data_IF_490036485395
#
_entry.id   IF_490036485395
#
_cell.length_a   1.000
_cell.length_b   1.000
_cell.length_c   1.000
_cell.angle_alpha   90.00
_cell.angle_beta   90.00
_cell.angle_gamma   90.00
#
_symmetry.space_group_name_H-M   'P 1'
#
loop_
_entity.id
_entity.type
_entity.pdbx_description
1 polymer ?
#
# COMPACT_ATOMS: atom_id res chain seq x y z
N UNK A 1 -16.65 -23.15 -7.70
CA UNK A 1 -16.65 -23.46 -6.08
C UNK A 1 -15.68 -22.80 -5.79
N UNK A 2 -15.38 -21.65 -5.83
CA UNK A 2 -14.57 -20.56 -4.56
C UNK A 2 -14.62 -21.21 -3.33
N UNK A 3 -14.06 -22.28 -2.97
CA UNK A 3 -13.40 -22.58 -1.46
C UNK A 3 -13.33 -21.36 -0.81
N UNK A 4 -14.13 -20.70 0.12
CA UNK A 4 -13.78 -19.36 0.94
C UNK A 4 -12.51 -19.75 1.92
N UNK A 5 -11.55 -19.72 1.28
CA UNK A 5 -10.19 -19.37 2.73
C UNK A 5 -10.88 -18.43 3.73
N UNK A 6 -10.23 -19.55 4.42
CA UNK A 6 -10.18 -18.23 5.89
C UNK A 6 -9.56 -16.89 5.56
N UNK A 7 -9.55 -15.51 5.75
CA UNK A 7 -9.44 -14.44 5.74
C UNK A 7 -8.02 -14.49 6.29
N UNK A 8 -6.98 -13.98 5.72
CA UNK A 8 -5.37 -13.79 6.12
C UNK A 8 -5.19 -12.83 7.20
N UNK A 9 -4.31 -13.23 8.07
CA UNK A 9 -4.34 -11.93 9.00
C UNK A 9 -3.25 -11.18 8.83
N UNK A 10 -3.32 -9.84 8.52
CA UNK A 10 -2.51 -9.08 7.40
C UNK A 10 -1.87 -7.84 8.43
N UNK A 11 -0.93 -7.30 8.46
CA UNK A 11 -0.03 -6.19 8.75
C UNK A 11 -0.37 -4.98 7.83
N UNK A 12 -0.56 -3.67 7.39
CA UNK A 12 -0.47 -2.90 6.59
C UNK A 12 0.78 -1.88 7.27
N UNK A 13 1.93 -1.40 6.11
CA UNK A 13 2.48 -0.68 6.65
C UNK A 13 3.15 0.56 5.59
N UNK A 14 2.36 1.94 6.09
CA UNK A 14 1.76 2.55 5.04
C UNK A 14 2.35 3.90 5.25
N UNK A 15 3.10 5.03 4.36
CA UNK A 15 3.36 6.79 4.72
C UNK A 15 1.63 7.33 4.00
N UNK A 16 0.51 6.70 3.97
CA UNK A 16 -0.73 7.85 3.78
C UNK A 16 -0.73 8.65 3.84
N UNK A 17 -0.92 9.52 2.83
CA UNK A 17 -1.49 11.06 2.28
C UNK A 17 -0.40 11.93 2.01
N UNK A 18 0.36 11.20 1.45
CA UNK A 18 1.01 11.96 0.74
C UNK A 18 1.00 12.23 -0.52
N UNK A 19 1.24 10.61 -1.44
CA UNK A 19 0.47 10.16 -2.63
C UNK A 19 -1.06 9.90 -1.73
N UNK A 20 -2.26 9.89 -3.32
CA UNK A 20 -3.32 9.29 -2.81
C UNK A 20 -3.66 8.29 -2.97
N UNK A 21 -2.82 7.52 -2.99
CA UNK A 21 -2.67 5.82 -3.41
C UNK A 21 -3.15 5.11 -2.34
N UNK A 22 -1.83 5.34 -1.02
CA UNK A 22 -2.38 4.52 -0.28
C UNK A 22 -3.74 4.62 0.64
N UNK A 23 -4.67 5.87 0.57
CA UNK A 23 -5.66 5.86 1.04
C UNK A 23 -6.68 5.06 0.30
N UNK A 24 -6.47 4.93 -0.82
CA UNK A 24 -7.53 3.68 -1.73
C UNK A 24 -7.09 2.37 -1.71
N UNK A 25 -5.69 2.07 -1.50
CA UNK A 25 -5.00 0.75 -1.11
C UNK A 25 -5.57 0.30 0.55
N UNK A 26 -5.80 1.02 1.40
CA UNK A 26 -6.13 0.88 2.82
C UNK A 26 -8.19 0.72 2.78
N UNK A 27 -8.49 1.61 1.56
CA UNK A 27 -10.10 1.63 1.77
C UNK A 27 -10.60 -0.34 0.72
N UNK A 28 -9.42 -0.56 -0.01
CA UNK A 28 -9.58 -1.33 -0.49
C UNK A 28 -9.60 -2.76 0.09
N UNK A 29 -8.27 -2.48 1.25
CA UNK A 29 -8.01 -3.57 1.95
C UNK A 29 -9.54 -3.81 2.78
N UNK A 30 -9.72 -2.80 3.58
CA UNK A 30 -10.86 -2.54 4.01
C UNK A 30 -12.51 -3.60 3.83
N UNK A 31 -12.66 -2.95 2.40
CA UNK A 31 -13.89 -3.46 1.97
C UNK A 31 -14.08 -5.22 1.46
N UNK A 32 -12.49 -5.68 1.85
CA UNK A 32 -12.27 -7.48 1.51
C UNK A 32 -11.90 -7.74 2.88
N UNK A 33 -12.83 -7.51 4.07
CA UNK A 33 -12.70 -9.00 5.30
C UNK A 33 -12.59 -10.07 5.21
N UNK A 34 -13.16 -10.66 4.25
CA UNK A 34 -12.89 -12.01 3.64
C UNK A 34 -11.88 -12.78 2.85
N UNK A 35 -10.99 -11.71 3.12
CA UNK A 35 -9.55 -11.61 2.67
C UNK A 35 -8.30 -11.57 3.01
N UNK A 36 -8.82 -10.51 3.84
CA UNK A 36 -7.52 -9.58 5.12
C UNK A 36 -8.32 -9.16 6.04
N UNK A 37 -7.87 -9.62 7.10
CA UNK A 37 -7.91 -10.12 8.50
C UNK A 37 -6.85 -8.63 9.35
N UNK A 38 -7.61 -8.10 9.35
CA UNK A 38 -6.19 -6.58 9.53
C UNK A 38 -5.89 -6.28 10.47
N UNK A 39 -4.96 -6.72 11.27
CA UNK A 39 -3.87 -6.71 12.91
C UNK A 39 -3.33 -5.71 13.19
N UNK A 40 -2.87 -4.63 12.26
CA UNK A 40 -2.47 -3.42 12.37
C UNK A 40 -1.92 -2.58 11.37
N UNK A 41 -1.55 -1.40 11.61
CA UNK A 41 -1.46 -0.69 10.79
C UNK A 41 -0.51 -0.04 11.05
N UNK A 42 0.78 -0.08 10.71
CA UNK A 42 2.12 0.88 10.78
C UNK A 42 1.87 2.19 10.07
N UNK A 43 1.81 3.54 10.28
CA UNK A 43 1.79 4.61 9.71
C UNK A 43 3.24 4.91 9.87
N UNK A 44 4.29 4.79 8.53
CA UNK A 44 5.55 5.26 8.78
C UNK A 44 6.02 6.86 7.87
N UNK A 45 7.14 7.15 8.45
CA UNK A 45 7.86 8.51 8.06
C UNK A 45 6.64 10.01 7.78
N UNK A 46 8.16 10.81 7.90
CA UNK A 46 7.40 12.73 8.08
C UNK A 46 6.27 12.48 9.43
N UNK A 47 5.40 13.23 8.97
CA UNK A 47 4.27 13.29 10.35
C UNK A 47 3.47 12.38 10.20
N UNK A 48 4.03 11.22 11.35
CA UNK A 48 3.38 9.60 11.47
C UNK A 48 1.79 10.06 12.31
N UNK A 49 2.31 11.26 12.99
CA UNK A 49 0.34 11.43 13.95
C UNK A 49 -0.46 11.69 13.05
N UNK A 50 -0.21 12.83 11.77
CA UNK A 50 -1.14 13.63 10.84
C UNK A 50 -1.26 12.11 9.94
N UNK A 51 -0.60 11.48 9.52
CA UNK A 51 -0.95 9.95 8.79
C UNK A 51 -1.64 9.06 9.91
N UNK A 52 -1.01 9.01 10.95
CA UNK A 52 -2.35 8.01 11.50
C UNK A 52 -3.86 8.55 11.83
N UNK A 53 -3.74 10.18 11.92
CA UNK A 53 -5.31 10.42 11.90
C UNK A 53 -5.66 10.01 11.01
N UNK A 54 -5.67 10.41 9.63
CA UNK A 54 -6.12 9.82 8.09
C UNK A 54 -6.48 8.42 8.41
N UNK A 55 -5.83 7.24 9.07
CA UNK A 55 -6.27 6.46 9.05
C UNK A 55 -7.11 6.02 10.16
N UNK A 56 -7.32 7.01 11.35
CA UNK A 56 -8.17 6.75 12.43
C UNK A 56 -9.24 6.79 11.78
N UNK A 57 -9.41 8.40 11.02
CA UNK A 57 -10.43 8.62 10.10
C UNK A 57 -11.30 7.81 9.48
N UNK A 58 -10.75 7.32 8.63
CA UNK A 58 -10.70 5.71 7.93
C UNK A 58 -11.52 4.44 8.48
N UNK A 59 -10.59 4.14 9.49
CA UNK A 59 -11.07 3.34 10.50
C UNK A 59 -12.63 3.85 11.20
N UNK A 60 -12.50 4.73 11.79
CA UNK A 60 -13.95 5.01 11.83
C UNK A 60 -15.30 5.26 11.03
N UNK A 61 -14.71 5.55 10.07
CA UNK A 61 -16.03 5.44 9.00
C UNK A 61 -16.19 4.39 8.77
N UNK A 62 -15.06 2.77 8.46
CA UNK A 62 -15.89 1.44 8.48
C UNK A 62 -16.17 0.84 9.81
N UNK A 63 -16.06 2.03 10.33
CA UNK A 63 -16.38 1.46 12.54
C UNK A 63 -15.42 0.36 12.91
N UNK A 64 -14.39 0.20 12.42
CA UNK A 64 -13.36 -0.93 13.09
C UNK A 64 -12.06 -0.51 13.53
N UNK A 65 -12.77 0.09 15.18
CA UNK A 65 -11.97 -0.01 16.19
C UNK A 65 -10.82 -0.35 16.91
N UNK A 66 -11.05 -2.05 16.07
CA UNK A 66 -10.86 -3.32 16.66
C UNK A 66 -9.18 -3.11 16.08
N UNK A 67 -9.38 -2.27 15.06
CA UNK A 67 -7.52 -2.78 14.23
C UNK A 67 -6.56 -1.26 15.18
N UNK A 68 -5.66 -1.61 15.70
CA UNK A 68 -4.39 -0.76 15.76
C UNK A 68 -4.22 -0.25 15.09
N UNK A 69 -3.69 1.06 15.55
CA UNK A 69 -2.54 1.89 14.75
C UNK A 69 -1.09 1.97 15.73
N UNK A 70 -0.30 1.90 14.83
CA UNK A 70 1.33 2.19 15.49
C UNK A 70 1.72 3.38 14.63
N UNK A 71 1.96 4.14 15.63
CA UNK A 71 2.98 5.54 15.12
C UNK A 71 4.34 4.93 14.74
N UNK A 72 5.26 5.17 14.03
CA UNK A 72 6.57 4.99 12.77
C UNK A 72 7.37 6.14 13.44
N UNK A 73 8.51 6.02 13.42
CA UNK A 73 9.22 7.49 13.68
C UNK A 73 9.13 8.30 12.63
N UNK A 74 8.77 9.90 13.34
CA UNK A 74 8.57 10.77 12.67
C UNK A 74 9.85 11.13 11.88
N UNK A 75 10.18 11.59 10.71
CA UNK A 75 11.13 12.52 10.30
C UNK A 75 11.07 13.59 10.23
N UNK A 76 12.90 14.11 10.30
CA UNK A 76 12.45 15.70 10.45
C UNK A 76 12.35 16.05 8.71
N UNK A 77 11.58 15.35 7.73
CA UNK A 77 11.55 16.18 6.30
C UNK A 77 9.95 17.24 6.81
N UNK A 78 10.01 18.15 6.06
CA UNK A 78 8.73 18.56 5.39
C UNK A 78 7.72 18.31 4.48
N UNK A 79 7.84 16.96 3.75
CA UNK A 79 7.41 16.99 2.77
C UNK A 79 5.93 16.44 2.79
N UNK A 80 4.95 17.42 2.14
CA UNK A 80 3.42 17.95 2.34
C UNK A 80 2.32 16.70 2.77
N UNK A 81 1.78 16.26 3.96
CA UNK A 81 0.54 15.23 3.59
C UNK A 81 -0.15 16.18 3.43
N UNK A 82 -0.51 16.12 1.97
CA UNK A 82 -1.55 17.04 1.49
C UNK A 82 -2.95 16.34 1.41
N UNK A 83 -3.19 15.20 2.01
CA UNK A 83 -4.45 14.56 2.32
C UNK A 83 -4.94 15.00 3.72
N UNK A 84 -4.37 15.85 4.18
CA UNK A 84 -3.71 15.99 6.16
C UNK A 84 -5.16 17.24 6.58
N UNK A 85 -5.67 17.83 5.74
CA UNK A 85 -6.75 18.35 6.07
C UNK A 85 -8.22 17.95 5.93
N UNK A 86 -8.50 16.66 4.93
CA UNK A 86 -9.35 15.95 5.17
C UNK A 86 -9.86 15.07 6.76
N UNK A 87 -8.74 14.95 7.28
CA UNK A 87 -8.60 14.24 8.94
C UNK A 87 -8.44 14.96 9.80
N UNK A 88 -7.81 16.27 9.59
CA UNK A 88 -7.42 17.63 10.71
C UNK A 88 -8.87 17.60 11.83
N UNK A 89 -10.12 17.22 11.26
CA UNK A 89 -11.64 17.56 12.60
C UNK A 89 -11.24 16.72 13.20
N UNK A 90 -10.46 15.38 13.08
CA UNK A 90 -10.45 13.79 13.71
C UNK A 90 -9.25 13.33 14.63
N UNK A 91 -9.04 13.69 15.88
CA UNK A 91 -7.43 13.49 16.14
C UNK A 91 -7.48 12.15 16.98
N UNK A 92 -6.86 11.55 17.18
CA UNK A 92 -5.92 10.45 17.29
C UNK A 92 -7.24 10.04 19.04
N UNK A 93 -6.61 11.19 19.90
CA UNK A 93 -7.19 11.05 21.07
C UNK A 93 -8.69 10.93 20.86
N UNK A 94 -9.39 11.34 19.91
CA UNK A 94 -10.77 11.41 19.52
C UNK A 94 -10.99 9.99 19.19
N UNK A 95 -10.30 9.45 18.23
CA UNK A 95 -10.05 8.32 17.49
C UNK A 95 -10.12 7.07 19.04
N UNK A 96 -9.10 7.08 20.04
CA UNK A 96 -9.24 6.67 21.44
C UNK A 96 -10.34 6.33 22.22
N UNK A 97 -11.14 7.44 22.09
CA UNK A 97 -12.07 7.68 23.20
C UNK A 97 -13.48 7.02 22.18
N UNK A 98 -13.64 6.78 21.04
CA UNK A 98 -14.32 6.17 20.21
C UNK A 98 -14.17 4.93 20.53
N UNK A 99 -13.18 4.10 21.13
CA UNK A 99 -13.14 3.00 21.70
C UNK A 99 -11.69 2.32 20.39
N UNK A 100 -10.86 3.38 19.88
CA UNK A 100 -9.98 2.60 18.75
C UNK A 100 -8.58 2.42 19.73
N UNK A 101 -7.25 2.01 18.82
CA UNK A 101 -6.26 1.17 19.67
C UNK A 101 -5.66 1.83 18.72
N UNK A 102 -4.15 2.90 19.62
CA UNK A 102 -3.35 3.92 19.37
C UNK A 102 -1.97 3.52 20.15
N UNK A 103 -1.35 2.63 19.33
CA UNK A 103 0.21 2.61 19.79
C UNK A 103 1.18 3.61 19.77
N UNK A 104 1.63 4.98 20.64
CA UNK A 104 3.32 5.30 20.13
C UNK A 104 4.25 5.26 19.89
N UNK A 105 4.96 3.62 20.05
CA UNK A 105 5.39 3.06 19.87
C UNK A 105 5.39 2.16 18.70
N UNK A 106 5.37 2.46 17.28
CA UNK A 106 5.01 1.63 16.46
C UNK A 106 5.79 0.29 15.73
N UNK A 107 7.23 0.60 16.43
CA UNK A 107 8.57 0.01 15.71
C UNK A 107 7.97 -1.37 17.17
N UNK A 108 7.94 -1.31 18.16
CA UNK A 108 7.58 -2.00 19.15
C UNK A 108 6.44 -2.78 18.84
N UNK A 109 5.58 -2.11 18.83
CA UNK A 109 4.06 -2.85 18.33
C UNK A 109 4.30 -3.99 17.10
N UNK A 110 4.75 -3.32 15.89
CA UNK A 110 5.37 -4.09 14.55
C UNK A 110 6.02 -5.44 15.08
N UNK A 111 7.24 -5.26 15.57
CA UNK A 111 7.82 -6.20 16.35
C UNK A 111 7.08 -7.78 17.32
N UNK A 112 6.37 -6.82 17.83
CA UNK A 112 4.95 -8.21 18.89
C UNK A 112 4.17 -8.42 17.59
N UNK A 113 3.59 -7.92 16.62
CA UNK A 113 2.89 -8.62 15.61
C UNK A 113 3.19 -9.41 14.83
N UNK A 114 4.92 -9.46 14.30
CA UNK A 114 5.38 -10.22 13.58
C UNK A 114 5.91 -11.19 14.71
N UNK A 115 6.28 -11.11 15.75
CA UNK A 115 6.64 -12.40 16.93
C UNK A 115 4.84 -13.49 16.66
N UNK A 116 3.47 -12.62 16.70
CA UNK A 116 2.73 -13.48 16.66
C UNK A 116 2.52 -14.38 15.59
N UNK A 117 3.17 -13.23 14.22
CA UNK A 117 2.89 -14.06 12.96
C UNK A 117 3.84 -15.03 12.37
N UNK A 118 5.40 -15.05 13.58
CA UNK A 118 6.14 -16.23 13.55
C UNK A 118 6.25 -17.61 14.23
N UNK A 119 4.38 -17.23 15.42
CA UNK A 119 4.62 -18.60 16.26
C UNK A 119 3.40 -18.94 15.83
N UNK A 120 2.64 -18.21 14.41
CA UNK A 120 1.26 -19.32 13.56
C UNK A 120 1.83 -20.46 12.60
N UNK A 121 1.12 -21.09 12.76
CA UNK A 121 1.21 -22.32 11.71
C UNK A 121 0.45 -21.68 10.79
N UNK A 122 0.12 -20.61 9.94
CA UNK A 122 -0.64 -20.61 8.96
C UNK A 122 -0.43 -18.64 8.48
N UNK A 123 -0.70 -18.92 6.95
CA UNK A 123 -0.13 -17.70 6.54
C UNK A 123 -0.27 -16.39 6.95
N UNK A 124 0.41 -15.55 6.85
CA UNK A 124 0.64 -14.00 7.26
C UNK A 124 0.90 -13.36 6.45
N UNK A 125 0.10 -12.16 6.15
CA UNK A 125 1.04 -11.33 4.88
C UNK A 125 1.33 -9.67 5.93
N UNK A 126 2.69 -9.39 4.74
CA UNK A 126 2.35 -8.05 4.93
C UNK A 126 2.61 -7.20 4.25
N UNK A 127 2.15 -6.06 3.83
CA UNK A 127 1.58 -5.38 2.87
C UNK A 127 2.23 -4.08 3.10
N UNK A 128 3.10 -3.69 2.49
CA UNK A 128 4.34 -2.64 2.63
C UNK A 128 4.08 -1.88 1.18
N UNK A 129 3.46 -0.47 1.59
CA UNK A 129 3.13 0.89 0.70
C UNK A 129 3.50 1.87 0.99
N UNK A 130 5.10 1.60 1.11
CA UNK A 130 5.67 3.32 2.10
C UNK A 130 6.90 3.10 2.45
N UNK A 131 7.81 3.83 3.18
CA UNK A 131 9.15 4.06 3.06
C UNK A 131 9.69 2.43 4.21
N UNK A 132 10.56 1.68 4.02
CA UNK A 132 10.79 0.98 4.68
C UNK A 132 11.34 0.88 6.14
N UNK A 133 11.27 2.09 6.84
CA UNK A 133 12.23 2.86 7.93
C UNK A 133 11.80 1.98 9.16
N UNK A 134 10.06 1.56 9.19
CA UNK A 134 9.87 0.95 11.04
C UNK A 134 10.47 -0.43 10.31
N UNK A 135 10.28 -1.07 9.37
CA UNK A 135 10.12 -2.55 9.05
C UNK A 135 11.56 -2.65 9.20
N UNK A 136 12.54 -1.88 8.73
CA UNK A 136 14.34 -2.02 8.61
C UNK A 136 15.17 -1.99 10.18
N UNK A 137 14.28 -1.00 11.10
CA UNK A 137 14.52 -1.08 12.39
C UNK A 137 14.05 -2.44 13.03
N UNK A 138 12.71 -2.98 12.79
CA UNK A 138 12.47 -4.30 13.31
C UNK A 138 13.39 -5.12 13.08
N UNK A 139 13.50 -5.66 11.79
CA UNK A 139 14.47 -6.18 11.15
C UNK A 139 15.95 -6.37 11.56
N UNK A 140 16.49 -5.18 11.36
CA UNK A 140 17.72 -5.37 12.03
C UNK A 140 17.92 -5.55 13.23
N UNK A 141 17.14 -5.60 14.26
CA UNK A 141 17.20 -6.15 15.47
C UNK A 141 17.00 -7.31 15.43
N UNK A 142 15.68 -7.51 15.02
CA UNK A 142 14.67 -9.24 15.25
C UNK A 142 14.88 -9.78 13.38
N UNK A 143 16.14 -10.29 12.77
CA UNK A 143 15.87 -10.50 11.44
C UNK A 143 15.04 -11.64 11.41
N UNK A 144 15.01 -12.72 12.29
CA UNK A 144 13.89 -13.79 11.86
C UNK A 144 12.63 -13.63 12.25
N UNK A 145 12.27 -12.71 12.21
CA UNK A 145 10.61 -12.03 12.62
C UNK A 145 10.21 -12.24 11.43
N UNK A 146 10.73 -12.42 9.57
CA UNK A 146 10.40 -12.36 8.31
C UNK A 146 9.72 -13.53 8.21
N UNK A 147 10.55 -14.64 8.94
CA UNK A 147 10.59 -16.07 8.08
C UNK A 147 9.05 -16.68 7.66
N UNK A 148 8.03 -16.51 8.50
CA UNK A 148 6.71 -17.10 8.37
C UNK A 148 5.53 -16.14 7.40
N UNK A 149 6.21 -15.03 7.12
CA UNK A 149 5.37 -13.80 6.88
C UNK A 149 5.84 -13.70 5.23
N UNK A 150 4.58 -13.78 4.23
CA UNK A 150 4.52 -13.25 3.09
C UNK A 150 4.47 -11.66 2.74
N UNK A 151 5.62 -10.90 2.28
CA UNK A 151 5.75 -9.98 1.65
C UNK A 151 5.04 -9.78 0.29
N UNK A 152 4.40 -8.11 0.57
CA UNK A 152 3.68 -7.76 -0.86
C UNK A 152 4.08 -6.75 -0.91
N UNK A 153 5.64 -5.96 -1.59
CA UNK A 153 5.91 -4.13 -1.53
C UNK A 153 5.26 -4.00 -2.71
N UNK A 154 4.86 -2.50 -2.37
CA UNK A 154 5.25 -1.48 -3.56
C UNK A 154 6.41 -0.96 -3.28
N UNK A 155 7.50 -1.17 -4.43
CA UNK A 155 8.79 -0.40 -4.27
C UNK A 155 9.72 -1.17 -5.41
N UNK A 156 10.50 0.02 -5.65
CA UNK A 156 11.70 -0.42 -6.34
C UNK A 156 11.41 -0.11 -8.12
N UNK A 157 12.42 -0.03 -9.21
CA UNK A 157 12.18 0.64 -10.66
C UNK A 157 13.36 -0.50 -11.17
N UNK A 158 12.74 -1.56 -11.83
CA UNK A 158 14.10 -2.54 -12.52
C UNK A 158 14.38 -2.19 -13.63
N UNK A 159 13.39 -2.12 -14.66
CA UNK A 159 13.43 -1.70 -16.07
C UNK A 159 13.21 -0.01 -16.76
N UNK A 160 11.88 0.11 -16.05
CA UNK A 160 11.22 1.58 -15.88
C UNK A 160 11.14 1.99 -14.80
N UNK A 161 11.51 3.59 -14.72
CA UNK A 161 11.78 4.41 -14.05
C UNK A 161 10.17 5.29 -14.05
N UNK A 162 10.04 6.53 -13.38
CA UNK A 162 9.01 7.09 -13.24
C UNK A 162 8.26 7.58 -14.49
N UNK A 163 6.85 7.74 -14.77
CA UNK A 163 6.48 8.43 -15.97
C UNK A 163 6.31 7.59 -17.06
N UNK A 164 6.65 6.01 -17.12
CA UNK A 164 7.39 5.31 -18.01
C UNK A 164 9.00 5.62 -18.66
N UNK A 165 9.55 5.99 -18.25
CA UNK A 165 10.74 6.24 -18.44
C UNK A 165 11.87 4.90 -19.09
N UNK A 166 12.39 4.69 -19.79
CA UNK A 166 13.09 3.49 -19.95
C UNK A 166 14.44 3.68 -19.31
N UNK A 167 14.94 4.70 -18.09
CA UNK A 167 15.81 4.70 -16.98
C UNK A 167 15.30 4.26 -15.84
N UNK A 168 15.43 3.28 -15.12
CA UNK A 168 15.40 3.29 -13.93
C UNK A 168 15.51 4.74 -13.15
N UNK A 169 14.38 4.55 -12.05
CA UNK A 169 14.84 5.40 -10.67
C UNK A 169 14.73 5.22 -9.99
N UNK A 170 15.46 5.83 -8.96
CA UNK A 170 15.76 5.77 -7.18
C UNK A 170 13.70 5.77 -7.49
N UNK A 171 13.17 4.82 -6.92
CA UNK A 171 12.15 4.74 -6.38
C UNK A 171 12.27 5.21 -4.79
N UNK A 172 10.77 6.08 -4.59
CA UNK A 172 10.22 6.95 -3.83
C UNK A 172 10.78 5.86 -2.23
N UNK A 173 9.86 4.75 -1.91
CA UNK A 173 10.12 3.61 -0.38
C UNK A 173 11.57 3.41 -0.87
N UNK A 174 12.53 3.35 -1.44
CA UNK A 174 13.62 2.72 -1.96
C UNK A 174 14.48 3.94 -0.92
N UNK A 175 14.62 4.87 -2.10
CA UNK A 175 15.42 5.93 -1.81
C UNK A 175 15.35 6.71 -0.46
N UNK A 176 14.01 6.56 0.22
CA UNK A 176 13.83 7.46 1.28
C UNK A 176 14.90 6.88 3.04
N UNK A 177 15.06 5.83 2.31
CA UNK A 177 15.34 5.13 3.65
C UNK A 177 16.22 3.81 2.80
N UNK A 178 17.61 3.81 2.57
CA UNK A 178 18.08 2.91 1.29
C UNK A 178 18.46 1.80 2.80
N UNK A 179 18.74 1.89 3.86
CA UNK A 179 19.38 0.60 4.13
C UNK A 179 18.38 -0.10 5.11
N UNK A 180 17.28 0.42 5.08
CA UNK A 180 16.22 -0.09 5.47
C UNK A 180 15.44 -0.92 4.60
N UNK A 181 15.51 -0.30 3.23
CA UNK A 181 15.13 -1.21 2.10
C UNK A 181 15.84 -2.27 1.66
N UNK A 182 17.29 -2.15 2.04
CA UNK A 182 18.56 -2.89 1.58
C UNK A 182 18.30 -4.65 2.32
N UNK A 183 17.65 -3.76 4.08
CA UNK A 183 17.21 -5.06 5.11
C UNK A 183 16.05 -5.68 4.71
N UNK A 184 15.39 -5.15 4.56
CA UNK A 184 13.79 -5.47 3.76
C UNK A 184 14.33 -6.56 2.73
N UNK A 185 15.07 -6.04 1.43
CA UNK A 185 15.18 -7.05 0.41
C UNK A 185 15.59 -7.94 1.30
N UNK A 186 17.04 -8.12 1.82
CA UNK A 186 17.88 -9.30 2.21
C UNK A 186 17.01 -10.36 3.24
N UNK A 187 16.00 -9.79 3.99
CA UNK A 187 15.74 -10.59 5.35
C UNK A 187 14.98 -11.83 4.48
N UNK A 188 14.69 -13.07 5.00
CA UNK A 188 14.26 -13.99 4.59
C UNK A 188 12.61 -14.69 4.92
N UNK A 189 11.91 -13.55 3.54
CA UNK A 189 10.47 -14.04 4.11
C UNK A 189 9.97 -15.11 3.21
N UNK A 190 8.78 -15.75 3.94
CA UNK A 190 8.24 -17.16 3.33
C UNK A 190 7.40 -16.98 1.70
N UNK A 191 7.21 -15.69 1.78
CA UNK A 191 7.38 -15.26 -0.04
C UNK A 191 7.32 -13.89 0.25
N UNK A 192 8.06 -13.37 -1.17
CA UNK A 192 7.82 -11.77 -1.25
C UNK A 192 7.55 -11.64 -2.87
N UNK A 193 6.75 -10.51 -2.78
CA UNK A 193 5.91 -9.87 -4.25
C UNK A 193 6.65 -8.87 -4.29
N UNK A 194 6.98 -8.18 -5.82
CA UNK A 194 7.22 -7.32 -5.44
C UNK A 194 6.11 -6.22 -6.85
N UNK A 195 6.05 -5.23 -6.34
CA UNK A 195 5.06 -4.18 -7.27
C UNK A 195 5.90 -3.14 -7.90
N UNK A 196 6.73 -3.04 -8.16
CA UNK A 196 7.68 -2.19 -8.54
C UNK A 196 7.42 -1.00 -9.92
N UNK A 197 7.58 0.32 -10.37
CA UNK A 197 6.99 1.09 -11.02
C UNK A 197 7.30 0.39 -12.58
N UNK A 198 7.92 -0.51 -12.82
CA UNK A 198 7.91 -1.31 -14.17
C UNK A 198 6.16 -1.70 -14.90
N UNK A 199 5.38 -1.99 -13.18
CA UNK A 199 3.94 -2.30 -13.36
C UNK A 199 2.79 -0.91 -12.91
N UNK A 200 3.66 -0.86 -11.76
CA UNK A 200 2.96 0.36 -10.97
C UNK A 200 2.76 1.73 -11.77
N UNK A 201 3.31 2.33 -12.70
CA UNK A 201 3.03 3.43 -13.43
C UNK A 201 2.00 3.15 -14.50
N UNK A 202 1.31 2.20 -14.58
CA UNK A 202 0.03 2.08 -15.42
C UNK A 202 -1.03 2.17 -14.62
N UNK A 203 -0.91 1.68 -13.39
CA UNK A 203 -1.84 1.69 -12.39
C UNK A 203 -2.64 3.02 -12.13
N UNK A 204 -3.65 3.27 -13.18
CA UNK A 204 -4.34 4.10 -13.09
C UNK A 204 -6.24 4.16 -12.96
N UNK A 205 -6.76 4.70 -12.36
CA UNK A 205 -8.05 4.69 -12.83
C UNK A 205 -8.97 5.94 -13.50
N UNK A 206 -9.42 6.06 -14.95
CA UNK A 206 -9.23 6.96 -15.96
C UNK A 206 -10.99 6.51 -16.60
N UNK A 207 -11.34 7.05 -17.50
CA UNK A 207 -11.89 7.24 -18.32
C UNK A 207 -13.23 6.65 -17.94
N UNK A 208 -13.70 5.27 -18.68
CA UNK A 208 -15.26 5.13 -18.12
C UNK A 208 -14.83 3.95 -16.83
N UNK A 209 -13.82 3.50 -16.15
CA UNK A 209 -13.69 2.57 -14.90
C UNK A 209 -14.29 4.11 -14.20
N UNK A 210 -13.21 5.11 -14.04
CA UNK A 210 -13.61 6.82 -13.33
C UNK A 210 -15.02 7.14 -13.55
N UNK A 211 -15.35 6.98 -14.63
CA UNK A 211 -17.02 7.87 -14.86
C UNK A 211 -17.86 6.27 -14.34
N UNK A 212 -17.49 5.36 -14.48
CA UNK A 212 -18.04 4.24 -13.57
C UNK A 212 -18.11 4.53 -11.85
N UNK A 213 -16.67 4.43 -11.34
CA UNK A 213 -16.69 5.01 -9.81
C UNK A 213 -17.99 6.40 -9.49
N UNK A 214 -17.36 7.71 -10.36
CA UNK A 214 -18.34 8.63 -10.21
C UNK A 214 -20.03 8.22 -9.99
N UNK A 215 -20.33 7.86 -10.98
CA UNK A 215 -21.40 7.37 -11.08
C UNK A 215 -22.27 6.72 -9.62
N UNK A 216 -21.36 6.04 -8.61
CA UNK A 216 -21.62 6.02 -7.15
C UNK A 216 -21.35 6.97 -6.10
N UNK A 217 -21.05 8.32 -6.60
CA UNK A 217 -20.73 9.04 -5.70
C UNK A 217 -22.17 9.62 -4.85
N UNK A 218 -23.56 9.55 -4.91
CA UNK A 218 -24.26 9.91 -4.58
C UNK A 218 -25.05 8.76 -4.08
N UNK A 219 -24.85 7.91 -4.33
CA UNK A 219 -25.31 6.10 -3.94
C UNK A 219 -24.48 5.57 -2.74
N UNK A 220 -23.25 5.59 -3.01
CA UNK A 220 -22.42 5.12 -2.19
C UNK A 220 -21.42 5.52 -1.37
N UNK A 221 -21.78 5.76 0.20
CA UNK A 221 -20.64 6.61 0.85
C UNK A 221 -19.16 6.83 0.97
N UNK A 222 -18.79 5.32 0.87
CA UNK A 222 -17.48 5.21 0.42
C UNK A 222 -16.99 5.85 -0.39
N UNK A 223 -17.44 5.51 -1.67
CA UNK A 223 -17.61 6.59 -2.85
C UNK A 223 -17.07 7.81 -2.67
N UNK A 224 -18.35 8.32 -1.83
CA UNK A 224 -18.47 9.72 -1.40
C UNK A 224 -17.15 10.23 -0.74
N UNK A 225 -16.95 9.49 0.02
CA UNK A 225 -15.46 9.69 1.14
C UNK A 225 -14.25 9.50 0.22
N UNK A 226 -14.14 8.67 -1.06
CA UNK A 226 -12.70 8.80 -1.85
C UNK A 226 -13.27 10.10 -2.59
N UNK A 227 -13.75 10.72 -3.23
CA UNK A 227 -13.61 11.47 -3.91
C UNK A 227 -13.78 12.65 -3.11
N UNK A 228 -14.29 12.85 -2.34
CA UNK A 228 -13.75 13.65 -1.14
C UNK A 228 -12.61 14.04 -0.91
N UNK A 229 -12.32 12.90 -0.01
CA UNK A 229 -10.83 13.09 0.27
C UNK A 229 -9.74 12.98 -0.86
N UNK A 230 -10.18 12.64 -1.94
CA UNK A 230 -9.19 12.99 -2.94
C UNK A 230 -9.16 14.18 -3.41
N UNK A 231 -10.19 14.77 -2.88
CA UNK A 231 -10.75 16.40 -3.57
C UNK A 231 -9.79 17.14 -3.45
N UNK A 232 -10.01 17.16 -1.76
CA UNK A 232 -8.98 17.85 -0.91
C UNK A 232 -7.54 17.52 -1.28
N UNK A 233 -6.79 16.15 -0.92
CA UNK A 233 -5.41 16.06 -1.17
C UNK A 233 -5.00 17.26 -2.69
N UNK A 234 -5.88 16.37 -4.19
CA UNK A 234 -5.64 16.93 -4.91
C UNK A 234 -5.77 19.33 -4.92
N UNK A 235 -6.82 19.12 -3.97
CA UNK A 235 -6.59 21.03 -3.77
C UNK A 235 -5.42 21.25 -3.06
N UNK A 236 -5.11 20.50 -2.55
CA UNK A 236 -3.41 20.97 -0.89
C UNK A 236 -2.61 20.17 -1.33
N UNK A 237 -2.07 20.41 -2.88
CA UNK A 237 -0.73 20.27 -3.48
C UNK A 237 -0.66 18.78 -4.24
N UNK A 238 -1.73 17.75 -4.00
CA UNK A 238 -1.89 16.88 -4.80
C UNK A 238 -1.44 16.59 -6.33
N UNK A 239 -2.14 17.74 -6.92
CA UNK A 239 -2.26 18.35 -8.28
C UNK A 239 -0.74 18.72 -8.84
N UNK A 240 0.29 18.64 -8.02
CA UNK A 240 1.75 19.13 -8.25
C UNK A 240 2.46 17.98 -8.82
N UNK A 241 1.85 16.56 -7.90
CA UNK A 241 2.25 15.24 -8.98
C UNK A 241 2.33 14.66 -10.24
N UNK A 242 3.72 14.15 -10.53
CA UNK A 242 3.47 13.43 -11.89
C UNK A 242 2.78 12.36 -12.17
N UNK A 243 1.89 12.33 -13.24
CA UNK A 243 1.64 11.02 -13.81
C UNK A 243 1.56 11.08 -15.25
N UNK A 244 1.45 9.96 -15.98
CA UNK A 244 1.23 9.25 -16.98
C UNK A 244 -0.01 10.09 -17.76
N UNK A 245 -0.83 9.76 -16.91
CA UNK A 245 -2.26 10.12 -17.54
C UNK A 245 -2.48 10.99 -16.98
N UNK A 246 -3.45 12.54 -17.55
CA UNK A 246 -3.54 13.49 -16.71
C UNK A 246 -4.68 13.17 -15.87
N UNK A 247 -5.24 13.38 -14.77
CA UNK A 247 -5.66 13.37 -13.17
C UNK A 247 -6.54 14.75 -12.97
N UNK A 248 -7.70 14.37 -12.27
CA UNK A 248 -8.27 15.45 -11.41
C UNK A 248 -9.73 14.26 -11.00
N UNK A 249 -9.83 15.04 -9.55
CA UNK A 249 -11.30 14.53 -9.31
C UNK A 249 -12.64 14.22 -10.10
N UNK A 250 -12.62 15.17 -11.31
CA UNK A 250 -13.78 14.85 -12.37
C UNK A 250 -12.81 13.37 -13.40
N UNK A 251 -11.57 13.73 -13.94
CA UNK A 251 -11.17 12.98 -15.19
C UNK A 251 -10.53 11.64 -14.50
N UNK A 252 -9.95 11.39 -13.58
CA UNK A 252 -9.22 10.04 -12.98
C UNK A 252 -7.92 10.53 -11.91
N UNK A 253 -7.58 9.38 -11.74
CA UNK A 253 -6.67 9.20 -10.56
C UNK A 253 -5.43 9.58 -11.00
N UNK A 254 -4.42 10.05 -10.03
CA UNK A 254 -2.83 9.78 -10.18
C UNK A 254 -2.50 8.16 -10.21
N UNK A 255 -1.18 7.59 -10.52
CA UNK A 255 -0.75 6.50 -10.46
C UNK A 255 -1.02 6.50 -8.67
N UNK A 256 -1.73 4.77 -9.01
CA UNK A 256 -2.43 4.33 -7.84
C UNK A 256 -1.20 2.89 -7.41
N UNK A 257 0.23 3.23 -7.31
CA UNK A 257 1.16 2.03 -7.31
C UNK A 257 0.40 1.00 -5.97
N UNK A 258 -0.03 2.00 -4.68
CA UNK A 258 0.09 0.75 -3.61
C UNK A 258 -1.37 -0.31 -3.95
N UNK A 259 -2.00 0.34 -4.54
CA UNK A 259 -3.26 -0.65 -4.89
C UNK A 259 -2.48 -1.78 -5.66
N UNK A 260 -1.40 -2.00 -6.48
CA UNK A 260 -1.18 -2.97 -6.97
C UNK A 260 -0.95 -3.95 -6.11
N UNK A 261 0.35 -3.57 -5.32
CA UNK A 261 0.71 -4.52 -3.61
C UNK A 261 -0.68 -5.09 -2.99
N UNK A 262 -1.24 -4.50 -2.97
CA UNK A 262 -3.19 -4.95 -2.22
C UNK A 262 -3.36 -5.59 -3.25
N UNK A 263 -3.52 -5.75 -4.70
CA UNK A 263 -4.26 -6.67 -5.75
C UNK A 263 -3.35 -8.08 -5.23
N UNK A 264 -2.17 -7.91 -5.51
CA UNK A 264 -1.12 -9.07 -5.68
C UNK A 264 -1.22 -9.73 -4.06
N UNK A 265 -1.31 -8.80 -3.18
CA UNK A 265 -1.62 -9.65 -1.57
C UNK A 265 -3.29 -10.40 -1.56
N UNK A 266 -3.72 -9.89 -2.43
CA UNK A 266 -5.33 -10.19 -2.39
C UNK A 266 -5.52 -11.52 -3.74
N UNK A 267 -4.65 -11.73 -4.06
CA UNK A 267 -4.66 -12.38 -5.61
C UNK A 267 -3.82 -13.29 -5.37
N UNK A 268 -2.80 -13.77 -4.52
CA UNK A 268 -2.16 -14.37 -4.32
C UNK A 268 -2.58 -15.54 -4.70
N UNK A 269 -1.67 -16.77 -5.58
CA UNK A 269 -1.55 -17.81 -6.31
C UNK A 269 -2.65 -17.90 -7.81
N UNK A 270 -3.07 -16.49 -8.29
CA UNK A 270 -4.07 -15.81 -9.21
C UNK A 270 -3.56 -14.71 -9.84
N UNK A 271 -2.93 -14.44 -10.16
CA UNK A 271 -1.94 -13.33 -10.71
C UNK A 271 -2.74 -12.63 -11.75
N UNK A 272 -3.32 -13.70 -13.15
CA UNK A 272 -4.44 -12.77 -13.76
C UNK A 272 -4.77 -10.98 -13.41
N UNK A 273 -4.50 -10.05 -14.69
CA UNK A 273 -4.02 -9.80 -15.74
C UNK A 273 -2.67 -9.10 -15.02
N UNK A 274 -1.78 -9.56 -14.10
CA UNK A 274 -0.34 -9.10 -13.81
C UNK A 274 0.45 -10.35 -14.21
N UNK A 275 1.68 -10.27 -14.53
CA UNK A 275 2.72 -11.49 -14.92
C UNK A 275 4.04 -11.31 -14.04
N UNK A 276 4.53 -12.17 -13.43
CA UNK A 276 5.17 -12.20 -12.20
C UNK A 276 6.34 -12.92 -12.75
N UNK A 277 7.80 -12.60 -12.33
CA UNK A 277 8.92 -13.38 -13.10
C UNK A 277 9.80 -13.60 -11.70
N UNK A 278 9.98 -14.16 -11.22
CA UNK A 278 11.12 -14.93 -10.20
C UNK A 278 12.88 -14.22 -10.11
N UNK A 279 13.10 -13.66 -9.52
CA UNK A 279 14.14 -12.72 -9.75
C UNK A 279 15.29 -12.32 -8.87
N UNK A 280 16.92 -12.17 -8.89
CA UNK A 280 17.58 -12.00 -7.68
C UNK A 280 17.78 -10.60 -7.42
N UNK A 281 16.86 -10.00 -7.07
CA UNK A 281 16.88 -8.30 -6.58
C UNK A 281 17.23 -8.02 -5.21
N UNK A 282 18.44 -7.05 -5.55
CA UNK A 282 18.79 -6.16 -4.19
C UNK A 282 18.44 -5.01 -4.41
N UNK A 283 19.08 -4.01 -3.39
CA UNK A 283 19.42 -2.25 -3.40
C UNK A 283 20.61 -2.38 -3.01
N UNK A 284 21.15 -1.46 -4.13
CA UNK A 284 22.32 -0.88 -4.23
C UNK A 284 22.36 0.04 -3.44
N UNK A 285 23.88 0.36 -2.74
CA UNK A 285 24.11 1.54 -1.61
C UNK A 285 23.79 3.25 -2.14
N UNK A 286 23.66 3.54 -3.39
CA UNK A 286 23.39 5.05 -3.92
C UNK A 286 21.16 4.44 -4.77
N UNK A 287 20.63 3.14 -3.99
CA UNK A 287 18.75 3.29 -3.80
C UNK A 287 18.82 3.01 -4.96
N UNK A 288 19.38 2.30 -5.65
CA UNK A 288 18.37 1.64 -7.05
C UNK A 288 18.29 -0.04 -6.74
N UNK A 289 17.15 -0.51 -7.11
CA UNK A 289 16.82 -1.95 -7.19
C UNK A 289 17.58 -2.15 -8.44
N UNK A 290 18.26 -3.60 -8.41
CA UNK A 290 19.35 -4.24 -9.44
C UNK A 290 19.00 -5.64 -9.30
N UNK A 291 19.11 -6.32 -10.60
CA UNK A 291 19.37 -7.83 -10.29
C UNK A 291 20.34 -8.07 -10.28
N UNK A 292 21.35 -9.41 -9.07
CA UNK A 292 22.58 -10.00 -8.91
C UNK A 292 22.10 -11.07 -9.35
N UNK A 293 22.93 -11.99 -10.25
CA UNK A 293 22.79 -13.27 -10.31
C UNK A 293 23.23 -13.88 -9.29
N UNK A 294 24.27 -13.87 -8.38
CA UNK A 294 24.66 -14.62 -7.06
C UNK A 294 23.85 -14.75 -6.22
N UNK A 295 22.89 -13.76 -5.89
CA UNK A 295 21.75 -13.94 -5.01
C UNK A 295 21.11 -15.12 -5.63
N UNK A 296 20.68 -16.33 -4.54
CA UNK A 296 20.41 -17.46 -4.69
C UNK A 296 18.44 -17.05 -4.05
N UNK A 297 18.00 -16.20 -3.70
CA UNK A 297 16.98 -15.95 -3.00
C UNK A 297 16.26 -15.14 -4.55
N UNK A 298 15.11 -16.10 -4.82
CA UNK A 298 14.71 -14.91 -6.30
C UNK A 298 12.82 -14.03 -5.13
N UNK A 299 12.64 -12.98 -5.88
CA UNK A 299 11.60 -12.33 -5.30
C UNK A 299 10.54 -12.27 -6.86
N UNK A 300 9.16 -12.53 -6.35
CA UNK A 300 8.40 -12.44 -7.70
C UNK A 300 7.67 -10.99 -7.73
N UNK A 301 8.19 -10.75 -8.90
CA UNK A 301 8.56 -9.11 -9.19
C UNK A 301 7.21 -9.12 -10.49
N UNK A 302 6.24 -8.27 -10.48
CA UNK A 302 5.40 -7.96 -11.55
C UNK A 302 6.30 -6.76 -12.80
N UNK A 303 6.41 -7.51 -13.81
CA UNK A 303 7.23 -6.82 -14.41
C UNK A 303 6.19 -5.79 -16.01
N UNK A 304 5.20 -6.55 -15.86
CA UNK A 304 4.43 -6.39 -17.20
C UNK A 304 2.90 -7.21 -16.85
N UNK A 305 1.67 -6.81 -17.66
CA UNK A 305 0.87 -7.27 -18.15
C UNK A 305 0.40 -8.36 -19.00
N UNK A 306 -0.69 -9.14 -18.84
CA UNK A 306 -1.05 -9.87 -19.43
C UNK A 306 -1.62 -9.27 -21.18
N UNK A 307 -1.75 -8.01 -21.12
CA UNK A 307 -2.33 -7.45 -22.46
C UNK A 307 -1.14 -6.70 -22.87
N UNK A 308 -1.38 -6.19 -24.23
CA UNK A 308 -0.36 -5.72 -24.84
C UNK A 308 -0.66 -3.80 -24.40
N UNK A 309 -2.18 -3.40 -24.37
CA UNK A 309 -1.89 -2.33 -23.50
C UNK A 309 -2.20 -2.16 -21.97
N UNK A 310 -1.79 -1.83 -21.09
CA UNK A 310 -1.57 -2.14 -19.91
C UNK A 310 -2.84 -1.42 -18.70
N UNK A 311 -3.29 -0.34 -19.55
CA UNK A 311 -4.31 0.39 -19.12
C UNK A 311 -5.91 -0.30 -19.02
N UNK A 312 -5.88 -1.49 -20.08
CA UNK A 312 -7.08 -2.54 -20.07
C UNK A 312 -6.49 -3.32 -18.81
N UNK A 313 -5.50 -4.47 -18.61
CA UNK A 313 -5.01 -4.97 -17.20
C UNK A 313 -5.50 -4.09 -15.93
N UNK A 314 -5.23 -2.65 -15.78
CA UNK A 314 -5.54 -2.07 -15.01
C UNK A 314 -6.73 -1.51 -14.41
N UNK A 315 -7.77 -1.36 -15.78
CA UNK A 315 -8.80 -1.39 -15.74
C UNK A 315 -9.47 -2.38 -15.09
N UNK A 316 -9.18 -4.00 -15.85
CA UNK A 316 -9.98 -4.89 -14.88
C UNK A 316 -9.54 -5.35 -13.16
N UNK A 317 -8.10 -4.65 -13.07
CA UNK A 317 -8.26 -4.35 -11.67
C UNK A 317 -9.18 -3.43 -10.56
N UNK A 318 -8.95 -2.68 -11.61
CA UNK A 318 -10.05 -0.87 -11.07
C UNK A 318 -11.40 -1.54 -11.03
N UNK A 319 -11.80 -1.98 -11.60
CA UNK A 319 -13.71 -2.89 -11.63
C UNK A 319 -13.61 -4.18 -10.59
N UNK A 320 -12.72 -4.77 -9.79
CA UNK A 320 -12.56 -5.41 -8.83
C UNK A 320 -12.73 -4.71 -7.57
N UNK A 321 -11.80 -3.30 -7.07
CA UNK A 321 -11.85 -2.82 -6.47
C UNK A 321 -13.23 -1.57 -6.16
N UNK A 322 -13.38 -1.53 -7.57
CA UNK A 322 -15.02 -0.30 -7.98
C UNK A 322 -16.16 -1.46 -7.33
N UNK A 323 -15.62 -2.87 -7.61
CA UNK A 323 -17.14 -3.53 -7.22
C UNK A 323 -16.69 -3.43 -5.53
N UNK A 324 -15.81 -4.12 -5.01
CA UNK A 324 -15.73 -4.22 -3.57
C UNK A 324 -15.61 -2.84 -2.99
N UNK A 325 -15.52 -1.71 -3.21
CA UNK A 325 -15.56 -0.14 -2.71
C UNK A 325 -17.30 -0.09 -2.86
N UNK A 326 -17.81 0.12 -3.83
CA UNK A 326 -18.93 0.64 -4.09
C UNK A 326 -20.07 -0.28 -3.77
N UNK A 327 -20.34 -1.67 -3.29
CA UNK A 327 -21.52 -2.91 -3.79
C UNK A 327 -21.44 -3.65 -2.53
N UNK A 328 -20.08 -3.68 -2.09
CA UNK A 328 -20.51 -4.33 -0.48
C UNK A 328 -19.71 -3.94 0.56
N UNK A 329 -19.78 -2.26 0.80
CA UNK A 329 -19.77 -1.64 2.12
C UNK A 329 -20.73 -1.45 2.43
N UNK A 330 -21.84 -1.36 2.19
CA UNK A 330 -23.20 -1.15 2.63
C UNK A 330 -24.31 -2.22 3.15
N UNK A 331 -23.39 -3.66 2.79
CA UNK A 331 -24.14 -4.78 3.36
C UNK A 331 -23.64 -4.67 5.06
#
# INVERSE_FOLDING_TARGET
MVIHGMSVPTILDTDIGTAYDDHLALIYILSLPNRFDLKLIVCSTTNTTARAQIVAKTLRFFKRFDIPIGLGRASQDTYGIFQYRWAQDYSLEQFQNDGGIVFRDGEQVLADEMRKASMMNRPYHYIHIGPATSLGNVLEKYPLLSTNIRLFAMAGSLYYGYENSTTPSKEYNIEYDIRSAQTMFASNWAYFSLAPLDCTNFMQFNGLLWKKILSYRNRSRTVNMIIESYTIWYNDGGNSMSAIQSFNPELGTPEMHDVLAVYLAGSYTSVAPTISFFLPIFVTNDGFTRENQTIEKTISTCLKYETSDPYEATAQIGLEVTFQVCVRSES
#
